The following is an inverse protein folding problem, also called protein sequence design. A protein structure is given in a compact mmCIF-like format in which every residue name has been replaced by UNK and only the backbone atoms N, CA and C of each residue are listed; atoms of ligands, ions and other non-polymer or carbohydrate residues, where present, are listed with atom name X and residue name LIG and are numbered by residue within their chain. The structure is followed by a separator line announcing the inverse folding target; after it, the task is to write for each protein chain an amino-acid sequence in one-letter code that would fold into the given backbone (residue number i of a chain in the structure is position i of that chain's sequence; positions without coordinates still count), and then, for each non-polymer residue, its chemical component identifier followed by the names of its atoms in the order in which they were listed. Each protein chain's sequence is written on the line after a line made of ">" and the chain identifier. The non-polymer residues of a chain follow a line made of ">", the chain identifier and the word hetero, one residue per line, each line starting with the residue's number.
data_IF_159166299519
#
_entry.id   IF_159166299519
#
_cell.length_a   1.000
_cell.length_b   1.000
_cell.length_c   1.000
_cell.angle_alpha   90.00
_cell.angle_beta   90.00
_cell.angle_gamma   90.00
#
_symmetry.space_group_name_H-M   'P 1'
#
loop_
_entity.id
_entity.type
_entity.pdbx_description
1 polymer ?
#
# COMPACT_ATOMS: atom_id res chain seq x y z
N UNK A 1 -29.36 -23.50 -67.98
CA UNK A 1 -28.21 -23.00 -67.45
C UNK A 1 -28.62 -21.52 -66.43
N UNK A 2 -29.97 -20.82 -67.37
CA UNK A 2 -30.10 -19.64 -66.31
C UNK A 2 -30.30 -19.69 -65.13
N UNK A 3 -30.93 -20.66 -64.17
CA UNK A 3 -31.03 -20.93 -62.64
C UNK A 3 -29.63 -20.69 -62.51
N UNK A 4 -28.76 -21.40 -62.59
CA UNK A 4 -27.43 -21.05 -62.21
C UNK A 4 -26.71 -20.20 -62.27
N UNK A 5 -27.40 -19.06 -63.24
CA UNK A 5 -26.33 -17.80 -63.63
C UNK A 5 -27.40 -16.98 -62.43
N UNK A 6 -28.61 -17.04 -62.00
CA UNK A 6 -29.16 -16.69 -61.09
C UNK A 6 -28.69 -16.83 -59.50
N UNK A 7 -28.45 -17.99 -59.49
CA UNK A 7 -27.99 -18.54 -58.01
C UNK A 7 -26.53 -17.80 -57.89
N UNK A 8 -25.75 -17.89 -58.43
CA UNK A 8 -24.36 -17.00 -58.95
C UNK A 8 -24.40 -15.51 -58.66
N UNK A 9 -25.49 -14.64 -59.74
CA UNK A 9 -25.78 -13.56 -58.95
C UNK A 9 -25.57 -13.14 -57.54
N UNK A 10 -26.98 -13.88 -57.06
CA UNK A 10 -27.35 -13.95 -55.96
C UNK A 10 -26.37 -14.62 -54.51
N UNK A 11 -25.64 -14.78 -55.18
CA UNK A 11 -24.24 -15.52 -53.76
C UNK A 11 -23.68 -13.85 -54.25
N UNK A 12 -23.22 -13.72 -55.16
CA UNK A 12 -22.11 -12.39 -55.44
C UNK A 12 -23.00 -11.07 -54.89
N UNK A 13 -24.17 -10.87 -55.04
CA UNK A 13 -25.08 -9.86 -54.22
C UNK A 13 -24.75 -9.86 -53.04
N UNK A 14 -24.88 -11.46 -52.40
CA UNK A 14 -25.17 -11.66 -50.99
C UNK A 14 -23.63 -11.66 -49.91
N UNK A 15 -22.46 -12.13 -50.74
CA UNK A 15 -21.01 -11.34 -50.39
C UNK A 15 -20.90 -10.50 -50.56
N UNK A 16 -21.00 -8.93 -51.51
CA UNK A 16 -21.00 -8.17 -51.58
C UNK A 16 -21.82 -7.21 -50.45
N UNK A 17 -22.94 -7.99 -49.87
CA UNK A 17 -24.25 -7.18 -49.15
C UNK A 17 -23.32 -7.44 -47.55
N UNK A 18 -22.69 -8.69 -47.33
CA UNK A 18 -22.05 -8.78 -46.39
C UNK A 18 -20.58 -8.51 -45.98
N UNK A 19 -19.98 -7.98 -47.34
CA UNK A 19 -18.53 -7.41 -47.03
C UNK A 19 -18.67 -5.73 -46.91
N UNK A 20 -19.97 -5.26 -47.19
CA UNK A 20 -20.47 -3.75 -46.94
C UNK A 20 -20.65 -3.90 -45.58
N UNK A 21 -21.95 -5.14 -45.04
CA UNK A 21 -21.98 -4.37 -43.66
C UNK A 21 -20.80 -4.69 -42.73
N UNK A 22 -19.36 -5.74 -43.28
CA UNK A 22 -18.36 -5.80 -42.27
C UNK A 22 -17.95 -4.99 -42.27
N UNK A 23 -17.00 -3.97 -43.27
CA UNK A 23 -16.93 -3.11 -43.63
C UNK A 23 -17.01 -1.86 -42.39
N UNK A 24 -18.99 -1.38 -42.69
CA UNK A 24 -19.46 -0.95 -42.10
C UNK A 24 -18.78 -0.96 -40.04
N UNK A 25 -18.97 -2.13 -39.99
CA UNK A 25 -18.77 -2.98 -38.24
C UNK A 25 -17.15 -2.36 -37.75
N UNK A 26 -16.38 -3.03 -38.89
CA UNK A 26 -15.17 -2.92 -38.63
C UNK A 26 -14.53 -1.35 -38.39
N UNK A 27 -15.09 -0.41 -39.29
CA UNK A 27 -14.87 1.30 -39.16
C UNK A 27 -15.43 1.63 -37.79
N UNK A 28 -16.70 1.48 -37.33
CA UNK A 28 -17.34 2.09 -36.33
C UNK A 28 -16.20 1.42 -34.81
N UNK A 29 -15.87 -0.33 -35.28
CA UNK A 29 -15.00 -0.57 -34.21
C UNK A 29 -13.94 0.06 -34.27
N UNK A 30 -13.27 0.22 -35.35
CA UNK A 30 -12.21 1.16 -35.36
C UNK A 30 -12.33 2.84 -34.60
N UNK A 31 -13.06 2.94 -34.92
CA UNK A 31 -13.60 4.68 -34.41
C UNK A 31 -14.05 4.74 -32.82
N UNK A 32 -14.06 3.75 -32.60
CA UNK A 32 -14.84 3.30 -30.97
C UNK A 32 -12.94 2.93 -30.25
N UNK A 33 -12.10 2.00 -31.16
CA UNK A 33 -11.01 2.33 -30.01
C UNK A 33 -10.13 3.15 -30.27
N UNK A 34 -10.62 4.37 -31.18
CA UNK A 34 -9.64 5.25 -31.53
C UNK A 34 -10.39 6.63 -30.33
N UNK A 35 -11.13 6.56 -29.98
CA UNK A 35 -12.03 7.34 -28.99
C UNK A 35 -11.25 6.96 -27.61
N UNK A 36 -11.02 5.33 -27.39
CA UNK A 36 -10.97 4.79 -26.30
C UNK A 36 -9.60 4.92 -25.86
N UNK A 37 -8.66 4.95 -27.02
CA UNK A 37 -7.54 5.70 -27.18
C UNK A 37 -6.74 7.00 -26.57
N UNK A 38 -7.57 7.61 -27.20
CA UNK A 38 -7.78 9.02 -26.90
C UNK A 38 -7.83 9.67 -25.08
N UNK A 39 -9.00 8.53 -24.86
CA UNK A 39 -9.10 8.68 -23.32
C UNK A 39 -8.07 7.86 -22.16
N UNK A 40 -7.26 7.27 -23.17
CA UNK A 40 -6.72 6.31 -22.50
C UNK A 40 -4.82 7.16 -22.13
N UNK A 41 -4.84 7.98 -23.18
CA UNK A 41 -4.14 9.11 -23.35
C UNK A 41 -3.93 10.01 -22.20
N UNK A 42 -5.04 10.19 -21.94
CA UNK A 42 -5.24 11.70 -21.52
C UNK A 42 -5.09 11.29 -19.54
N UNK A 43 -6.12 9.98 -19.38
CA UNK A 43 -5.63 9.61 -18.74
C UNK A 43 -4.25 9.01 -17.73
N UNK A 44 -3.49 8.58 -19.42
CA UNK A 44 -2.12 8.41 -18.96
C UNK A 44 -1.37 9.87 -18.17
N UNK A 45 -1.58 10.79 -19.39
CA UNK A 45 -1.10 12.09 -18.49
C UNK A 45 -1.41 12.73 -17.22
N UNK A 46 -2.23 12.40 -17.15
CA UNK A 46 -2.73 12.75 -15.63
C UNK A 46 -2.26 11.78 -14.34
N UNK A 47 -2.21 10.39 -14.45
CA UNK A 47 -1.80 9.59 -13.74
C UNK A 47 -0.19 9.95 -13.77
N UNK A 48 0.47 10.17 -14.60
CA UNK A 48 1.89 10.88 -14.69
C UNK A 48 2.58 12.03 -14.33
N UNK A 49 1.23 12.79 -14.27
CA UNK A 49 1.66 14.21 -13.14
C UNK A 49 0.91 13.77 -11.79
N UNK A 50 0.14 13.17 -11.58
CA UNK A 50 0.01 12.90 -10.44
C UNK A 50 1.00 11.89 -9.72
N UNK A 51 1.70 11.44 -10.39
CA UNK A 51 3.07 10.57 -9.95
C UNK A 51 4.25 11.46 -9.60
N UNK A 52 4.12 12.46 -10.47
CA UNK A 52 5.57 13.26 -10.05
C UNK A 52 5.05 13.88 -9.16
N UNK A 53 4.13 14.44 -8.92
CA UNK A 53 3.34 15.31 -7.85
C UNK A 53 3.57 14.65 -6.34
N UNK A 54 3.24 13.14 -6.35
CA UNK A 54 3.33 12.12 -5.45
C UNK A 54 5.06 12.53 -5.03
N UNK A 55 5.68 12.01 -6.21
CA UNK A 55 7.37 11.57 -5.94
C UNK A 55 7.83 13.15 -5.47
N UNK A 56 7.10 14.32 -5.69
CA UNK A 56 7.72 15.32 -4.84
C UNK A 56 7.13 15.88 -3.05
N UNK A 57 6.40 15.85 -3.34
CA UNK A 57 5.41 15.47 -2.06
C UNK A 57 6.05 14.91 -1.25
N UNK A 58 6.37 13.58 -1.65
CA UNK A 58 6.71 12.60 -0.74
C UNK A 58 8.01 12.63 -0.26
N UNK A 59 8.92 13.75 -0.80
CA UNK A 59 10.00 14.02 -0.16
C UNK A 59 9.93 15.40 1.29
N UNK A 60 8.90 16.00 1.29
CA UNK A 60 8.35 16.86 2.24
C UNK A 60 7.39 16.13 3.24
N UNK A 61 7.52 17.00 4.79
CA UNK A 61 6.62 16.16 5.90
C UNK A 61 5.13 16.33 5.10
N UNK A 62 4.30 15.20 6.08
CA UNK A 62 2.81 15.68 5.86
C UNK A 62 2.32 14.59 5.23
N UNK A 63 2.81 12.88 5.11
CA UNK A 63 2.32 11.69 5.30
C UNK A 63 2.40 10.79 6.56
N UNK A 64 1.58 9.92 6.07
CA UNK A 64 0.83 9.62 7.77
C UNK A 64 0.93 7.70 7.03
N UNK A 65 1.35 6.74 7.46
CA UNK A 65 1.05 5.48 7.13
C UNK A 65 0.64 5.21 8.44
N UNK A 66 -0.87 4.55 8.39
CA UNK A 66 -1.27 3.61 9.35
C UNK A 66 -1.45 2.05 9.22
N UNK A 67 -1.53 1.33 10.16
CA UNK A 67 -1.45 0.02 10.63
C UNK A 67 -2.81 -0.47 10.95
N UNK A 68 -3.57 -0.81 10.06
CA UNK A 68 -4.91 -1.39 10.70
C UNK A 68 -5.27 -2.88 10.14
N UNK A 69 -6.30 -3.35 11.62
CA UNK A 69 -6.42 -4.74 11.23
C UNK A 69 -7.99 -4.76 11.95
N UNK A 70 -8.85 -5.37 11.09
CA UNK A 70 -10.14 -5.08 11.22
C UNK A 70 -10.71 -3.68 11.11
N UNK A 71 -10.56 -2.92 10.98
CA UNK A 71 -10.82 -1.63 11.35
C UNK A 71 -10.32 -0.75 12.48
N UNK A 72 -9.66 -1.38 13.56
CA UNK A 72 -8.69 -0.98 14.52
C UNK A 72 -7.54 -1.00 13.88
N UNK A 73 -7.20 0.68 14.09
CA UNK A 73 -5.54 1.39 13.94
C UNK A 73 -4.76 0.32 15.07
N UNK A 74 -3.73 0.46 14.60
CA UNK A 74 -2.47 -0.37 15.79
C UNK A 74 -1.88 0.18 15.97
N UNK A 75 -0.98 0.95 14.79
CA UNK A 75 0.22 1.72 14.74
C UNK A 75 0.30 2.88 13.59
N UNK A 76 0.55 3.50 13.72
CA UNK A 76 1.08 4.80 12.36
C UNK A 76 2.22 5.52 12.83
N UNK A 77 2.92 6.20 11.56
CA UNK A 77 4.36 6.50 11.28
C UNK A 77 3.93 7.17 10.37
N UNK A 78 4.80 9.14 10.70
CA UNK A 78 4.87 9.65 10.11
C UNK A 78 6.22 9.87 9.43
N UNK A 79 5.72 10.16 7.95
CA UNK A 79 6.95 10.73 6.82
C UNK A 79 8.26 9.98 6.47
N UNK A 80 7.34 8.71 6.66
CA UNK A 80 8.28 7.11 6.22
C UNK A 80 9.58 7.51 4.76
N UNK A 81 9.22 8.32 4.26
CA UNK A 81 10.18 8.13 2.89
C UNK A 81 11.17 9.75 3.15
N UNK A 82 11.05 10.31 3.89
CA UNK A 82 12.08 11.27 4.37
C UNK A 82 13.42 10.90 3.68
N UNK A 83 14.29 11.38 3.49
CA UNK A 83 15.85 11.16 3.57
C UNK A 83 16.37 11.22 5.06
N UNK A 84 16.08 12.75 5.73
CA UNK A 84 16.34 12.57 7.37
C UNK A 84 15.71 11.50 8.01
N UNK A 85 16.30 10.36 8.45
CA UNK A 85 15.88 9.77 9.00
C UNK A 85 15.44 10.06 10.88
N UNK A 86 16.27 11.34 11.14
CA UNK A 86 16.14 12.26 12.21
C UNK A 86 14.68 13.01 12.31
N UNK A 87 14.21 13.38 11.19
CA UNK A 87 13.21 13.70 10.64
C UNK A 87 11.69 13.19 11.11
N UNK A 88 11.94 11.82 11.41
CA UNK A 88 10.51 11.02 11.37
C UNK A 88 10.19 11.52 12.79
N UNK A 89 8.83 12.05 13.09
CA UNK A 89 7.82 12.43 14.06
C UNK A 89 7.12 11.48 14.52
N UNK A 90 7.61 10.48 15.51
CA UNK A 90 7.02 9.72 15.84
C UNK A 90 5.80 10.41 16.41
N UNK A 91 4.72 9.85 16.46
CA UNK A 91 3.26 9.62 16.74
C UNK A 91 2.95 10.08 17.93
N UNK A 92 2.60 11.25 18.93
CA UNK A 92 2.14 11.15 19.99
C UNK A 92 0.64 10.19 20.51
N UNK A 93 0.56 9.83 21.94
CA UNK A 93 -0.72 9.16 22.28
C UNK A 93 -2.34 10.12 21.74
N UNK A 94 -1.84 11.26 21.85
CA UNK A 94 -2.88 11.90 21.72
C UNK A 94 -3.03 12.26 20.28
N UNK A 95 -1.89 12.55 19.64
CA UNK A 95 -2.14 12.02 17.71
C UNK A 95 -3.11 11.17 17.41
N UNK A 96 -2.12 9.87 17.78
CA UNK A 96 -2.70 8.87 17.47
C UNK A 96 -4.38 8.14 17.76
N UNK A 97 -5.01 8.46 18.80
CA UNK A 97 -6.19 8.62 19.39
C UNK A 97 -6.95 9.42 18.47
N UNK A 98 -6.58 10.91 18.02
CA UNK A 98 -7.40 11.79 17.36
C UNK A 98 -7.59 11.18 16.02
N UNK A 99 -5.99 10.66 15.52
CA UNK A 99 -6.75 10.01 13.95
C UNK A 99 -7.73 8.64 14.15
N UNK A 100 -7.64 7.86 15.15
CA UNK A 100 -8.12 6.72 15.40
C UNK A 100 -9.80 6.81 15.88
N UNK A 101 -10.38 8.06 16.56
CA UNK A 101 -11.36 8.61 16.36
C UNK A 101 -12.18 8.69 14.77
N UNK A 102 -11.25 9.79 14.73
CA UNK A 102 -11.88 10.39 13.25
C UNK A 102 -12.01 9.00 12.13
N UNK A 103 -11.53 7.88 12.18
CA UNK A 103 -10.67 6.91 11.11
C UNK A 103 -12.24 6.07 11.06
N UNK A 104 -12.34 5.63 12.44
CA UNK A 104 -13.54 4.57 12.90
C UNK A 104 -15.21 5.41 12.72
N UNK A 105 -15.12 6.62 12.65
CA UNK A 105 -16.09 7.57 12.00
C UNK A 105 -16.01 7.68 11.03
N UNK A 106 -15.40 7.38 10.23
CA UNK A 106 -15.16 7.14 8.39
C UNK A 106 -15.23 9.20 7.72
N UNK A 107 -14.77 9.69 9.08
CA UNK A 107 -14.26 11.27 8.28
C UNK A 107 -12.52 11.37 8.29
N UNK A 108 -12.05 10.80 7.15
CA UNK A 108 -11.36 10.71 6.46
C UNK A 108 -10.41 12.15 5.90
N UNK A 109 -11.20 13.18 5.89
CA UNK A 109 -11.20 14.50 6.05
C UNK A 109 -10.92 15.21 6.80
N UNK A 110 -11.04 14.44 8.80
CA UNK A 110 -10.54 15.28 9.61
C UNK A 110 -9.00 14.76 9.54
N UNK A 111 -8.78 13.58 9.24
CA UNK A 111 -7.31 13.25 9.11
C UNK A 111 -6.23 13.82 8.22
N UNK A 112 -6.92 14.11 7.15
CA UNK A 112 -6.33 15.26 5.67
C UNK A 112 -6.10 16.37 6.21
N UNK A 113 -6.74 17.12 7.03
CA UNK A 113 -6.58 18.45 7.64
C UNK A 113 -5.10 19.01 7.87
N UNK A 114 -4.04 17.78 8.41
CA UNK A 114 -3.00 17.89 9.06
C UNK A 114 -2.01 17.44 8.27
N UNK A 115 -2.82 16.32 7.08
CA UNK A 115 -1.86 15.37 6.31
C UNK A 115 -1.77 15.54 4.63
N UNK A 116 -1.06 16.06 3.79
CA UNK A 116 -1.25 15.62 2.29
C UNK A 116 -1.64 14.14 2.30
N UNK A 117 -1.25 13.27 2.66
CA UNK A 117 -1.28 11.89 2.31
C UNK A 117 -1.70 11.10 3.61
N UNK A 118 -2.67 10.08 3.28
CA UNK A 118 -2.57 8.97 4.30
C UNK A 118 -3.29 7.51 3.57
N UNK A 119 -2.09 6.67 4.05
CA UNK A 119 -2.02 5.29 3.43
C UNK A 119 -2.35 4.46 4.54
N UNK A 120 -3.40 3.47 4.14
CA UNK A 120 -4.16 2.43 5.18
C UNK A 120 -3.76 1.38 4.61
N UNK A 121 -2.58 0.71 5.42
CA UNK A 121 -2.38 -0.48 5.18
C UNK A 121 -2.99 -1.42 6.64
N UNK A 122 -3.26 -2.53 5.76
CA UNK A 122 -3.98 -3.83 6.51
C UNK A 122 -2.82 -5.05 6.50
N UNK A 123 -3.13 -5.02 7.94
CA UNK A 123 -2.57 -6.01 8.49
C UNK A 123 -1.92 -7.26 7.74
N UNK A 124 -2.54 -7.85 6.77
CA UNK A 124 -2.46 -9.02 6.32
C UNK A 124 -1.36 -8.84 5.33
N UNK A 125 -1.55 -7.24 4.60
CA UNK A 125 0.09 -7.17 4.14
C UNK A 125 1.14 -7.66 4.23
N UNK A 126 1.47 -8.16 5.60
CA UNK A 126 2.48 -8.82 6.30
C UNK A 126 3.00 -10.16 6.34
N UNK A 127 1.49 -11.08 6.13
CA UNK A 127 1.16 -12.26 6.30
C UNK A 127 2.56 -13.57 5.20
N UNK A 128 2.76 -12.76 4.03
CA UNK A 128 3.80 -13.26 3.61
C UNK A 128 5.24 -12.97 4.23
N UNK A 129 5.87 -12.39 5.13
CA UNK A 129 6.99 -12.43 5.96
C UNK A 129 7.40 -13.85 6.42
N UNK A 130 8.17 -14.03 6.40
CA UNK A 130 9.10 -15.20 7.19
C UNK A 130 9.98 -15.24 8.19
N UNK A 131 10.07 -15.64 9.75
CA UNK A 131 10.81 -15.48 10.72
C UNK A 131 12.76 -14.99 10.08
N UNK A 132 12.98 -15.71 8.75
CA UNK A 132 14.07 -15.23 8.22
C UNK A 132 14.47 -13.65 7.57
N UNK A 133 13.16 -13.06 8.05
CA UNK A 133 12.85 -11.80 7.05
C UNK A 133 13.31 -11.09 8.44
N UNK A 134 13.38 -10.90 9.19
CA UNK A 134 13.28 -10.54 10.95
C UNK A 134 15.24 -10.57 11.30
N UNK A 135 15.87 -11.27 10.43
CA UNK A 135 17.45 -11.21 10.91
C UNK A 135 18.01 -10.46 11.33
N UNK A 136 18.38 -9.60 10.71
CA UNK A 136 18.51 -7.74 10.57
C UNK A 136 18.16 -7.30 12.09
N UNK A 137 16.79 -7.98 12.93
CA UNK A 137 16.58 -7.29 13.84
C UNK A 137 17.07 -8.10 14.49
N UNK A 138 18.30 -7.93 15.26
CA UNK A 138 18.53 -9.01 16.81
C UNK A 138 17.27 -9.29 17.91
N UNK A 139 16.82 -10.18 18.61
CA UNK A 139 15.69 -10.32 19.39
C UNK A 139 14.33 -10.11 18.95
N UNK A 140 14.00 -9.47 17.81
CA UNK A 140 12.51 -9.54 17.40
C UNK A 140 12.34 -11.01 16.59
N UNK A 141 10.99 -11.89 16.79
CA UNK A 141 10.63 -12.97 15.99
C UNK A 141 9.40 -12.22 15.32
N UNK A 142 9.43 -12.74 13.82
CA UNK A 142 7.32 -12.36 13.30
C UNK A 142 6.83 -12.41 14.56
N UNK A 143 6.50 -13.79 14.52
CA UNK A 143 5.50 -14.00 16.14
C UNK A 143 5.21 -12.78 17.21
N UNK A 144 6.68 -12.86 17.91
CA UNK A 144 6.51 -11.38 18.25
C UNK A 144 6.40 -10.11 18.09
N UNK A 145 6.60 -9.64 17.18
CA UNK A 145 6.40 -8.18 16.27
C UNK A 145 4.89 -8.10 16.46
N UNK A 146 4.01 -9.80 15.57
CA UNK A 146 2.38 -9.34 15.66
C UNK A 146 1.99 -9.24 16.94
N UNK A 147 2.36 -10.22 17.44
CA UNK A 147 1.44 -10.33 19.02
C UNK A 147 2.10 -9.05 19.55
N UNK A 148 2.55 -8.19 19.33
CA UNK A 148 3.13 -7.00 20.29
C UNK A 148 2.44 -5.94 19.71
N UNK A 149 2.43 -6.14 18.35
CA UNK A 149 1.48 -4.83 17.56
C UNK A 149 -0.22 -4.74 17.74
N UNK A 150 -0.42 -6.32 18.39
CA UNK A 150 -1.94 -6.44 18.59
C UNK A 150 -2.42 -6.10 20.35
N UNK A 151 -1.05 -6.55 21.11
CA UNK A 151 -1.21 -6.52 22.76
C UNK A 151 -2.07 -5.13 22.99
N UNK A 152 -2.71 -5.32 24.01
CA UNK A 152 -3.39 -3.43 24.73
C UNK A 152 -1.97 -3.01 25.36
N UNK A 153 -0.79 -3.64 25.79
CA UNK A 153 0.22 -3.12 26.10
C UNK A 153 1.40 -3.51 25.20
N UNK A 154 1.69 -2.86 24.33
CA UNK A 154 2.78 -3.28 24.00
C UNK A 154 4.57 -3.53 24.27
N UNK A 155 4.42 -2.42 25.00
CA UNK A 155 5.72 -1.80 26.04
C UNK A 155 5.98 -2.59 27.09
N UNK A 156 4.93 -3.77 27.99
CA UNK A 156 5.06 -4.50 28.59
C UNK A 156 5.50 -5.78 27.87
N UNK A 157 4.70 -5.83 26.84
CA UNK A 157 5.09 -7.27 26.07
C UNK A 157 6.61 -7.30 25.19
N UNK A 158 7.30 -5.80 24.85
CA UNK A 158 8.43 -5.90 24.91
C UNK A 158 9.64 -6.23 26.29
N UNK A 159 8.91 -5.38 27.04
CA UNK A 159 9.73 -5.65 28.53
C UNK A 159 9.99 -7.04 29.19
N UNK A 160 8.64 -7.69 29.31
CA UNK A 160 8.49 -9.43 29.65
C UNK A 160 9.96 -9.90 28.25
N UNK A 161 10.22 -9.94 27.07
CA UNK A 161 10.80 -10.51 26.28
C UNK A 161 12.14 -9.89 26.83
N UNK A 162 12.95 -8.93 26.79
CA UNK A 162 13.84 -8.42 27.07
C UNK A 162 14.50 -8.99 28.25
N UNK A 163 13.48 -9.40 29.65
CA UNK A 163 13.93 -9.54 30.68
C UNK A 163 14.46 -11.23 30.76
N UNK A 164 13.24 -11.46 30.17
CA UNK A 164 13.46 -13.21 29.93
C UNK A 164 15.01 -13.45 29.10
N UNK A 165 15.43 -12.68 28.13
CA UNK A 165 16.23 -13.00 26.91
C UNK A 165 17.33 -12.17 28.01
N UNK A 166 17.52 -11.73 28.82
CA UNK A 166 18.30 -11.41 30.40
C UNK A 166 18.93 -12.09 30.92
N UNK A 167 18.01 -13.33 31.01
CA UNK A 167 18.25 -14.43 32.07
C UNK A 167 18.26 -14.00 33.89
N UNK A 168 17.71 -12.67 33.93
CA UNK A 168 17.80 -12.05 35.15
C UNK A 168 16.66 -12.77 36.34
N UNK A 169 16.47 -13.81 37.31
CA UNK A 169 15.30 -14.08 38.01
C UNK A 169 15.50 -13.71 39.43
N UNK A 170 14.20 -13.42 39.74
CA UNK A 170 13.95 -13.35 41.08
C UNK A 170 13.89 -11.88 41.51
N UNK A 171 14.71 -10.93 43.06
CA UNK A 171 14.40 -9.78 43.25
C UNK A 171 14.83 -8.41 41.79
N UNK A 172 15.88 -9.16 41.66
CA UNK A 172 17.11 -7.84 40.78
C UNK A 172 15.60 -7.93 39.61
N UNK A 173 14.82 -9.11 39.22
CA UNK A 173 14.01 -9.10 37.87
C UNK A 173 12.98 -7.66 38.19
N UNK A 174 12.11 -7.59 39.72
CA UNK A 174 11.28 -6.73 39.79
C UNK A 174 11.98 -5.39 39.55
N UNK A 175 13.27 -4.96 40.15
CA UNK A 175 14.46 -3.73 40.28
C UNK A 175 14.47 -3.37 38.52
N UNK A 176 14.77 -4.51 37.91
CA UNK A 176 15.15 -4.37 36.80
C UNK A 176 13.98 -3.54 35.50
N UNK A 177 12.68 -4.62 36.06
CA UNK A 177 11.32 -4.28 35.12
C UNK A 177 11.02 -2.39 36.00
N UNK A 178 10.81 -2.14 36.59
CA UNK A 178 10.95 -1.06 37.42
C UNK A 178 11.55 0.19 36.91
N UNK A 179 12.88 -0.42 37.01
CA UNK A 179 13.87 0.71 35.93
C UNK A 179 13.98 0.84 34.42
N UNK A 180 13.17 -0.37 34.05
CA UNK A 180 12.92 -0.09 32.30
C UNK A 180 11.80 0.73 31.52
N UNK A 181 10.99 0.42 32.87
CA UNK A 181 9.59 0.64 32.47
C UNK A 181 9.06 2.48 32.56
N UNK A 182 10.33 2.81 33.55
CA UNK A 182 10.29 4.37 33.73
C UNK A 182 11.10 5.19 32.55
N UNK A 183 11.92 4.30 32.11
CA UNK A 183 12.66 4.64 30.58
C UNK A 183 12.07 4.18 29.47
N UNK A 184 10.85 3.33 29.07
CA UNK A 184 10.21 2.99 27.95
C UNK A 184 9.44 4.22 27.44
N UNK A 185 9.98 4.05 25.75
CA UNK A 185 9.09 5.40 25.18
C UNK A 185 7.28 4.79 25.39
N UNK A 186 6.86 6.20 24.89
CA UNK A 186 5.25 5.60 25.04
C UNK A 186 4.79 4.55 24.35
N UNK A 187 3.46 4.10 24.47
CA UNK A 187 3.41 3.14 23.95
C UNK A 187 2.87 2.61 22.28
N UNK A 188 2.30 4.17 22.02
CA UNK A 188 2.39 4.37 20.39
C UNK A 188 3.52 4.25 19.97
N UNK A 189 4.97 5.00 20.55
CA UNK A 189 6.02 5.04 19.74
C UNK A 189 6.40 3.56 19.46
N UNK A 190 6.25 2.47 20.05
CA UNK A 190 6.78 1.21 20.45
C UNK A 190 6.03 0.72 19.42
N UNK A 191 4.76 0.49 19.25
CA UNK A 191 3.87 0.51 18.21
C UNK A 191 4.53 0.79 17.04
N UNK A 192 4.83 2.19 16.94
CA UNK A 192 5.33 2.56 15.22
C UNK A 192 6.45 1.70 15.36
N UNK A 193 7.37 1.56 16.24
CA UNK A 193 8.58 1.29 16.07
C UNK A 193 8.39 -0.01 15.13
N UNK A 194 7.71 -1.44 15.72
CA UNK A 194 7.59 -2.45 15.15
C UNK A 194 6.35 -2.42 13.97
N UNK A 195 5.99 -1.16 13.80
CA UNK A 195 5.40 -1.14 12.33
C UNK A 195 6.32 -0.82 11.15
N UNK A 196 7.21 0.04 11.61
CA UNK A 196 8.54 0.26 10.79
C UNK A 196 9.18 -0.80 10.53
N UNK A 197 9.29 -1.90 11.81
CA UNK A 197 10.13 -3.28 11.38
C UNK A 197 9.64 -4.05 10.56
N UNK A 198 8.34 -4.13 10.18
CA UNK A 198 7.36 -4.75 9.68
C UNK A 198 7.51 -3.98 7.85
N UNK A 199 7.26 -2.97 7.65
CA UNK A 199 7.59 -1.87 6.51
C UNK A 199 9.13 -2.15 6.07
N UNK A 200 9.86 -2.24 6.87
CA UNK A 200 11.23 -2.67 6.79
C UNK A 200 11.45 -3.79 5.76
N UNK A 201 10.96 -4.75 7.08
CA UNK A 201 11.29 -6.38 6.37
C UNK A 201 10.99 -6.42 5.27
N UNK A 202 9.81 -5.68 5.11
CA UNK A 202 8.70 -6.31 3.57
C UNK A 202 9.74 -5.34 2.34
N UNK A 203 10.19 -4.56 2.48
CA UNK A 203 10.84 -3.45 1.39
C UNK A 203 12.25 -4.52 1.29
N UNK A 204 12.85 -4.77 2.36
CA UNK A 204 13.93 -5.68 2.01
C UNK A 204 13.88 -6.87 0.65
N UNK A 205 12.40 -7.34 1.50
CA UNK A 205 12.29 -8.66 1.09
C UNK A 205 11.82 -8.53 -0.50
N UNK A 206 10.79 -7.78 -1.04
CA UNK A 206 9.50 -8.08 -2.39
C UNK A 206 10.66 -6.25 -2.74
N UNK A 207 11.62 -5.07 -2.25
CA UNK A 207 11.72 -4.24 -2.77
C UNK A 207 10.60 -2.92 -2.80
N UNK A 208 11.08 -1.71 -3.71
CA UNK A 208 9.89 -0.46 -3.59
C UNK A 208 8.53 -1.38 -4.34
N UNK A 209 8.86 -2.20 -4.61
CA UNK A 209 7.86 -2.50 -5.69
C UNK A 209 6.84 -3.40 -4.61
N UNK A 210 6.97 -3.65 -3.19
CA UNK A 210 5.86 -3.95 -2.23
C UNK A 210 4.80 -3.05 -1.86
N UNK A 211 5.20 -1.58 -2.13
CA UNK A 211 3.98 -0.88 -1.88
C UNK A 211 2.98 -0.79 -3.08
N UNK A 212 3.59 -0.85 -4.29
CA UNK A 212 2.62 -0.96 -4.99
C UNK A 212 1.73 -2.52 -5.64
N UNK A 213 2.37 -3.15 -4.60
CA UNK A 213 1.66 -4.66 -4.95
C UNK A 213 0.38 -4.77 -3.25
N UNK A 214 0.43 -3.60 -2.67
CA UNK A 214 -0.46 -3.59 -1.75
C UNK A 214 -1.52 -2.92 -2.18
N UNK A 215 -1.53 -1.56 -2.65
CA UNK A 215 -2.27 -1.05 -3.28
C UNK A 215 -3.18 -1.70 -4.84
N UNK A 216 -2.33 -2.76 -5.46
CA UNK A 216 -2.96 -3.58 -6.06
C UNK A 216 -4.41 -4.76 -5.81
N UNK A 217 -3.19 -4.99 -4.56
CA UNK A 217 -4.32 -5.88 -3.80
C UNK A 217 -5.11 -5.85 -2.90
N UNK A 218 -5.51 -4.48 -2.67
CA UNK A 218 -6.09 -3.62 -2.49
C UNK A 218 -6.24 -3.88 -0.27
N UNK A 219 -4.41 -3.95 -0.12
CA UNK A 219 -4.35 -4.14 1.18
C UNK A 219 -3.42 -2.86 1.34
N UNK A 220 -3.93 -2.15 0.82
CA UNK A 220 -3.45 -0.39 0.95
C UNK A 220 -4.24 0.36 0.79
N UNK A 221 -4.50 1.08 0.83
CA UNK A 221 -5.90 2.50 0.88
C UNK A 221 -4.65 3.60 1.16
N UNK A 222 -5.06 4.28 -0.23
CA UNK A 222 -4.41 6.10 -0.19
C UNK A 222 -5.61 7.13 -0.18
N UNK A 223 -5.12 8.06 0.27
CA UNK A 223 -6.38 9.22 1.07
C UNK A 223 -5.77 10.64 0.32
N UNK A 224 -5.99 11.53 -0.36
CA UNK A 224 -6.93 11.34 -1.37
C UNK A 224 -6.46 10.21 -2.17
N UNK A 225 -7.82 9.90 -2.75
CA UNK A 225 -7.70 8.39 -3.91
C UNK A 225 -7.46 9.30 -5.47
N UNK A 226 -6.21 9.65 -5.62
CA UNK A 226 -5.70 10.04 -6.73
C UNK A 226 -6.05 9.18 -8.05
N UNK A 227 -5.80 9.81 -9.02
CA UNK A 227 -5.88 9.13 -10.35
C UNK A 227 -4.86 7.92 -10.33
N UNK A 228 -3.36 8.16 -9.95
CA UNK A 228 -1.85 7.95 -10.06
C UNK A 228 -3.02 6.15 -9.48
N UNK A 229 -3.43 6.20 -7.97
CA UNK A 229 -3.91 5.03 -7.47
C UNK A 229 -4.50 4.50 -7.81
N UNK A 230 -5.63 5.13 -8.16
CA UNK A 230 -6.66 3.81 -9.27
C UNK A 230 -6.11 4.00 -10.28
N UNK A 231 -4.89 4.00 -10.91
CA UNK A 231 -4.46 3.50 -12.19
C UNK A 231 -3.53 2.16 -11.77
N UNK A 232 -2.59 2.71 -10.42
CA UNK A 232 -2.14 1.43 -10.11
C UNK A 232 -3.18 -0.23 -9.78
N UNK A 233 -4.78 0.37 -9.45
CA UNK A 233 -5.28 -1.00 -8.81
C UNK A 233 -5.57 -1.57 -10.17
N UNK A 234 -5.59 -1.16 -11.53
CA UNK A 234 -6.17 -1.52 -12.74
C UNK A 234 -5.45 -2.28 -13.66
N UNK A 235 -4.01 -1.59 -12.94
CA UNK A 235 -2.56 -1.94 -14.60
C UNK A 235 -2.06 -3.04 -13.87
N UNK A 236 -1.80 -3.70 -14.85
CA UNK A 236 -1.41 -5.29 -14.93
C UNK A 236 -0.07 -5.48 -14.46
N UNK A 237 0.54 -6.43 -13.17
CA UNK A 237 1.58 -6.50 -12.24
C UNK A 237 2.94 -6.60 -13.81
N UNK A 238 2.79 -7.19 -14.28
CA UNK A 238 3.94 -7.34 -15.68
C UNK A 238 4.57 -5.77 -15.99
N UNK A 239 3.48 -5.19 -16.37
CA UNK A 239 3.90 -3.45 -16.66
C UNK A 239 5.15 -3.31 -15.46
N UNK A 240 5.09 -2.88 -14.00
CA UNK A 240 5.52 -2.99 -12.59
C UNK A 240 6.89 -3.79 -12.70
N UNK A 241 6.89 -4.97 -12.97
CA UNK A 241 7.84 -5.21 -12.84
C UNK A 241 8.69 -5.38 -14.27
N UNK A 242 8.15 -4.88 -15.86
CA UNK A 242 9.14 -4.82 -16.24
C UNK A 242 9.97 -3.08 -16.38
N UNK A 243 8.50 -2.24 -15.39
CA UNK A 243 9.39 -0.99 -14.93
C UNK A 243 10.86 -1.47 -14.21
N UNK A 244 10.22 -2.08 -13.36
CA UNK A 244 11.80 -3.04 -11.87
C UNK A 244 12.60 -3.00 -12.48
N UNK A 245 12.80 -3.73 -13.78
CA UNK A 245 13.83 -4.58 -14.46
C UNK A 245 14.55 -3.26 -15.46
N UNK A 246 14.22 -2.20 -15.67
CA UNK A 246 14.76 -1.27 -16.49
C UNK A 246 15.11 0.12 -15.35
N UNK A 247 15.27 -0.20 -14.04
CA UNK A 247 15.93 0.83 -13.49
C UNK A 247 16.69 0.32 -12.64
N UNK A 248 17.24 -1.24 -12.58
CA UNK A 248 18.59 -1.87 -12.02
C UNK A 248 19.50 -2.33 -13.04
#
# INVERSE_FOLDING_TARGET
>A
MLFWILIIAAFILLTALFFAILKGILKALASALGVISVILIILGVWAILDARSFVEESKTPGQLFVLDEDGRMLAGVNDLFMQDKNATKKMTEDELSSYYRSYRGKDIKGILKDKKRVFVIDMSAFDTLTESDFGPYEGLSRDFVFSALRSDNAAKALLDKTIRESNVTGEYEGILRDQMMEKMPPESEIRSSLFNVLLDASMRKQGPAFLLGLLKEGKMDAYPNSMMFRAIKVMPMSVFRKAESMMK
#
